data_IF_788050684749
#
_entry.id   IF_788050684749
#
_cell.length_a   1.000
_cell.length_b   1.000
_cell.length_c   1.000
_cell.angle_alpha   90.00
_cell.angle_beta   90.00
_cell.angle_gamma   90.00
#
_symmetry.space_group_name_H-M   'P 1'
#
loop_
_entity.id
_entity.type
_entity.pdbx_description
1 polymer ?
#
# COMPACT_ATOMS: atom_id res chain seq x y z
N UNK A 1 33.23 -15.70 22.41
CA UNK A 1 32.02 -15.45 21.83
C UNK A 1 32.42 -13.42 21.99
N UNK A 2 32.58 -12.82 21.40
CA UNK A 2 33.30 -11.12 20.85
C UNK A 2 32.41 -10.69 19.92
N UNK A 3 31.55 -11.03 19.13
CA UNK A 3 31.41 -10.37 18.13
C UNK A 3 30.17 -9.14 17.63
N UNK A 4 29.63 -9.29 19.00
CA UNK A 4 28.12 -8.25 19.41
C UNK A 4 27.86 -7.34 19.45
N UNK A 5 29.11 -7.20 20.06
CA UNK A 5 29.04 -5.07 20.75
C UNK A 5 29.52 -4.69 19.47
N UNK A 6 30.43 -4.64 18.81
CA UNK A 6 31.03 -4.14 17.21
C UNK A 6 30.11 -3.94 16.29
N UNK A 7 29.48 -4.54 16.46
CA UNK A 7 28.09 -4.82 15.01
C UNK A 7 26.82 -3.57 15.74
N UNK A 8 26.68 -3.79 17.04
CA UNK A 8 25.58 -2.52 17.20
C UNK A 8 26.45 -1.37 17.30
N UNK A 9 27.58 -0.80 17.46
CA UNK A 9 28.17 0.35 17.44
C UNK A 9 27.82 0.91 15.99
N UNK A 10 28.88 -0.35 14.92
CA UNK A 10 28.64 0.42 13.40
C UNK A 10 27.06 0.48 13.46
N UNK A 11 25.92 -0.16 13.61
CA UNK A 11 24.76 0.04 13.16
C UNK A 11 24.70 1.33 13.74
N UNK A 12 24.35 1.60 15.09
CA UNK A 12 24.42 3.15 15.84
C UNK A 12 24.89 4.10 14.67
N UNK A 13 26.21 3.81 14.67
CA UNK A 13 26.62 4.49 13.65
C UNK A 13 26.54 5.12 12.42
N UNK A 14 26.05 3.30 11.57
CA UNK A 14 25.32 3.95 10.22
C UNK A 14 23.79 4.73 10.04
N UNK A 15 23.13 4.28 11.77
CA UNK A 15 21.50 5.29 11.85
C UNK A 15 21.95 6.91 12.00
N UNK A 16 23.26 6.85 13.01
CA UNK A 16 23.27 8.80 12.40
C UNK A 16 23.78 9.29 12.08
N UNK A 17 24.24 8.93 10.78
CA UNK A 17 25.18 9.15 9.65
C UNK A 17 23.59 9.50 8.62
N UNK A 18 22.71 8.47 8.65
CA UNK A 18 21.64 8.87 7.58
C UNK A 18 20.52 9.96 7.84
N UNK A 19 20.95 9.76 9.77
CA UNK A 19 19.45 10.67 10.06
C UNK A 19 20.16 12.04 10.16
N UNK A 20 21.20 12.47 10.47
CA UNK A 20 22.10 13.76 9.55
C UNK A 20 22.04 14.17 8.44
N UNK A 21 21.85 12.95 7.50
CA UNK A 21 21.82 13.47 5.95
C UNK A 21 20.30 13.84 5.83
N UNK A 22 19.61 13.04 6.07
CA UNK A 22 17.90 13.40 5.95
C UNK A 22 17.66 14.87 6.84
N UNK A 23 18.70 15.53 7.88
CA UNK A 23 18.56 16.17 8.49
C UNK A 23 18.80 17.95 7.44
N UNK A 24 20.08 17.51 6.57
CA UNK A 24 20.95 18.38 5.99
C UNK A 24 20.10 18.32 4.21
N UNK A 25 19.11 17.05 4.24
CA UNK A 25 18.26 17.54 3.05
C UNK A 25 17.75 18.23 3.21
N UNK A 26 16.44 18.30 4.04
CA UNK A 26 15.68 18.96 4.70
C UNK A 26 15.82 20.96 5.11
N UNK A 27 17.33 21.20 5.37
CA UNK A 27 17.64 22.43 5.69
C UNK A 27 17.89 22.73 4.02
N UNK A 28 18.10 22.34 2.90
CA UNK A 28 18.09 22.19 1.59
C UNK A 28 16.90 22.44 0.98
N UNK A 29 15.39 22.33 1.65
CA UNK A 29 14.68 22.27 1.18
C UNK A 29 13.90 21.15 0.20
N UNK A 30 14.41 19.76 0.61
CA UNK A 30 14.43 18.25 -0.47
C UNK A 30 13.72 18.21 0.53
N UNK A 31 12.35 17.15 0.55
CA UNK A 31 11.86 16.91 1.34
C UNK A 31 12.18 15.11 1.73
N UNK A 32 12.70 15.12 3.15
CA UNK A 32 13.06 13.57 3.49
C UNK A 32 11.79 12.51 3.26
N UNK A 33 10.85 13.00 3.33
CA UNK A 33 9.47 11.65 3.41
C UNK A 33 9.42 11.20 2.15
N UNK A 34 10.17 12.67 1.10
CA UNK A 34 9.95 11.54 -0.23
C UNK A 34 11.05 11.00 -0.45
N UNK A 35 12.41 10.96 0.17
CA UNK A 35 13.63 10.52 -0.08
C UNK A 35 13.18 8.68 0.39
N UNK A 36 12.44 8.84 1.57
CA UNK A 36 12.32 7.31 2.27
C UNK A 36 11.46 6.86 1.52
N UNK A 37 9.98 7.34 0.79
CA UNK A 37 9.53 6.31 -0.35
C UNK A 37 10.26 6.37 -1.21
N UNK A 38 11.36 7.08 -1.78
CA UNK A 38 12.11 6.41 -3.25
C UNK A 38 12.84 5.46 -2.47
N UNK A 39 13.33 5.32 -1.34
CA UNK A 39 14.12 4.26 -0.83
C UNK A 39 13.43 2.56 -0.85
N UNK A 40 12.53 3.23 -0.43
CA UNK A 40 11.60 1.88 0.53
C UNK A 40 10.45 1.17 -0.16
N UNK A 41 10.05 1.88 -1.79
CA UNK A 41 8.65 2.02 -1.86
C UNK A 41 8.72 0.52 -2.75
N UNK A 42 9.87 -0.20 -3.00
CA UNK A 42 9.87 -1.04 -4.36
C UNK A 42 10.12 -1.85 -3.38
N UNK A 43 10.64 -2.21 -2.14
CA UNK A 43 10.51 -3.39 -1.18
C UNK A 43 9.46 -3.49 -0.44
N UNK A 44 8.65 -2.36 0.18
CA UNK A 44 7.59 -2.30 0.71
C UNK A 44 6.28 -3.14 -0.53
N UNK A 45 6.45 -2.90 -1.03
CA UNK A 45 5.43 -3.56 -2.31
C UNK A 45 5.69 -4.39 -2.88
N UNK A 46 7.13 -5.28 -2.71
CA UNK A 46 7.61 -6.63 -2.82
C UNK A 46 7.13 -7.50 -1.78
N UNK A 47 7.90 -7.25 -0.43
CA UNK A 47 7.38 -7.70 0.87
C UNK A 47 5.53 -7.72 0.66
N UNK A 48 5.17 -6.98 0.86
CA UNK A 48 3.47 -7.10 0.54
C UNK A 48 2.87 -8.25 -0.38
N UNK A 49 3.93 -8.51 -1.56
CA UNK A 49 3.23 -9.39 -2.48
C UNK A 49 3.87 -10.55 -2.59
N UNK A 50 5.13 -10.79 -1.76
CA UNK A 50 5.50 -12.25 -1.05
C UNK A 50 4.98 -12.68 0.22
N UNK A 51 4.44 -11.79 0.82
CA UNK A 51 3.56 -11.97 2.32
C UNK A 51 2.33 -12.97 1.82
N UNK A 52 1.74 -12.16 1.21
CA UNK A 52 0.33 -12.73 0.39
C UNK A 52 0.29 -13.94 -0.68
N UNK A 53 1.26 -13.90 -1.27
CA UNK A 53 1.16 -14.73 -2.44
C UNK A 53 1.16 -13.82 -3.85
N UNK A 54 1.15 -13.08 -4.09
CA UNK A 54 0.12 -12.07 -4.86
C UNK A 54 1.30 -11.44 -6.21
N UNK A 55 0.67 -11.33 -7.21
CA UNK A 55 1.17 -10.83 -8.48
C UNK A 55 0.60 -9.69 -8.78
N UNK A 56 1.01 -8.68 -9.43
CA UNK A 56 0.65 -7.26 -9.39
C UNK A 56 -0.40 -7.35 -10.91
N UNK A 57 -1.42 -7.42 -11.29
CA UNK A 57 -1.81 -7.29 -12.72
C UNK A 57 -1.18 -6.01 -13.73
N UNK A 58 -1.34 -6.93 -14.79
CA UNK A 58 -0.03 -5.92 -15.71
C UNK A 58 -1.82 -5.09 -16.39
N UNK A 59 -1.54 -3.79 -17.02
CA UNK A 59 -2.45 -2.89 -17.68
C UNK A 59 -3.38 -2.11 -17.13
N UNK A 60 -4.95 -1.82 -17.34
CA UNK A 60 -5.89 -1.55 -16.87
C UNK A 60 -5.77 -1.68 -15.55
N UNK A 61 -6.34 -0.70 -14.78
CA UNK A 61 -6.44 -1.03 -12.67
C UNK A 61 -8.10 -0.93 -12.56
N UNK A 62 -8.97 -0.75 -13.49
CA UNK A 62 -10.36 -0.76 -13.36
C UNK A 62 -11.54 -2.11 -12.63
N UNK A 63 -12.30 -1.49 -11.57
CA UNK A 63 -13.60 -2.04 -11.22
C UNK A 63 -14.07 -3.45 -11.98
N UNK A 64 -13.95 -2.81 -13.44
CA UNK A 64 -14.75 -3.62 -14.19
C UNK A 64 -13.74 -5.35 -14.30
N UNK A 65 -12.25 -4.54 -14.69
CA UNK A 65 -11.45 -5.89 -14.41
C UNK A 65 -11.68 -6.66 -13.31
N UNK A 66 -11.97 -5.99 -12.10
CA UNK A 66 -11.69 -6.80 -10.65
C UNK A 66 -12.93 -7.72 -10.65
N UNK A 67 -14.20 -7.04 -10.89
CA UNK A 67 -14.86 -7.52 -10.51
C UNK A 67 -15.69 -8.75 -11.49
N UNK A 68 -15.17 -8.50 -12.68
CA UNK A 68 -15.86 -8.95 -14.14
C UNK A 68 -16.95 -8.66 -14.50
N UNK A 69 -17.28 -7.51 -14.19
CA UNK A 69 -19.07 -7.00 -14.27
C UNK A 69 -18.74 -5.18 -14.25
N UNK A 70 -19.61 -4.60 -14.95
CA UNK A 70 -19.74 -3.38 -14.56
C UNK A 70 -20.31 -2.52 -13.46
N UNK A 71 -19.72 -2.34 -12.70
CA UNK A 71 -20.48 -1.68 -11.15
C UNK A 71 -20.91 -0.31 -11.65
N UNK A 72 -21.20 0.43 -12.71
CA UNK A 72 -21.45 1.70 -12.77
C UNK A 72 -20.81 2.89 -12.48
N UNK A 73 -19.35 2.42 -12.35
CA UNK A 73 -17.96 3.19 -12.25
C UNK A 73 -16.44 2.59 -12.30
N UNK A 74 -15.64 3.53 -12.93
CA UNK A 74 -14.54 3.24 -13.34
C UNK A 74 -13.46 2.29 -11.61
N UNK A 75 -13.60 3.16 -10.64
CA UNK A 75 -12.47 3.14 -9.67
C UNK A 75 -13.30 2.85 -8.22
N UNK A 76 -12.82 2.58 -7.33
CA UNK A 76 -13.45 2.84 -5.99
C UNK A 76 -13.28 4.03 -5.52
N UNK A 77 -15.04 4.64 -4.42
CA UNK A 77 -15.03 5.55 -3.86
C UNK A 77 -12.87 6.00 -3.74
N UNK A 78 -12.43 7.31 -3.20
CA UNK A 78 -11.51 7.67 -2.89
C UNK A 78 -10.25 7.03 -3.83
N UNK A 79 -10.13 6.59 -4.33
CA UNK A 79 -9.41 5.77 -4.89
C UNK A 79 -7.99 6.24 -5.99
N UNK A 80 -7.33 6.04 -5.08
CA UNK A 80 -5.89 6.97 -5.39
C UNK A 80 -4.72 5.54 -5.82
N UNK A 81 -3.44 5.84 -5.74
CA UNK A 81 -2.27 5.00 -6.24
C UNK A 81 -2.35 3.49 -6.35
N UNK A 82 -3.40 3.23 -7.38
CA UNK A 82 -4.35 1.48 -7.33
C UNK A 82 -3.58 0.85 -8.49
N UNK A 83 -3.98 -0.50 -8.15
CA UNK A 83 -3.64 -1.39 -8.79
C UNK A 83 -4.26 -2.76 -7.94
N UNK A 84 -4.41 -3.60 -9.00
CA UNK A 84 -5.19 -5.31 -9.29
C UNK A 84 -3.98 -5.80 -9.11
N UNK A 85 -4.45 -7.31 -7.61
CA UNK A 85 -3.07 -8.23 -7.54
C UNK A 85 -4.15 -9.41 -7.72
N UNK A 86 -3.63 -10.03 -8.71
CA UNK A 86 -3.63 -12.04 -8.61
C UNK A 86 -3.61 -13.00 -7.35
N UNK A 87 -4.23 -13.83 -7.51
CA UNK A 87 -4.07 -14.92 -7.19
C UNK A 87 -3.97 -15.90 -7.49
N UNK A 88 -3.20 -16.95 -7.81
CA UNK A 88 -3.07 -17.92 -9.02
C UNK A 88 -4.10 -17.39 -10.25
N UNK A 89 -3.28 -16.48 -10.38
CA UNK A 89 -3.82 -15.95 -12.27
C UNK A 89 -4.98 -15.20 -12.20
N UNK A 90 -5.56 -15.04 -11.14
CA UNK A 90 -7.21 -14.27 -10.87
C UNK A 90 -7.04 -13.25 -10.27
N UNK A 91 -7.94 -11.96 -10.24
CA UNK A 91 -7.55 -11.09 -9.56
C UNK A 91 -8.59 -11.27 -8.43
N UNK A 92 -7.49 -10.87 -7.61
CA UNK A 92 -8.09 -11.62 -6.21
C UNK A 92 -8.24 -9.86 -5.21
N UNK A 93 -7.18 -9.17 -5.01
CA UNK A 93 -7.21 -8.10 -4.27
C UNK A 93 -7.10 -6.74 -5.16
N UNK A 94 -8.30 -5.93 -4.75
CA UNK A 94 -7.97 -4.06 -5.67
C UNK A 94 -7.13 -3.68 -4.40
N UNK A 95 -5.74 -2.60 -4.64
CA UNK A 95 -5.17 -2.19 -4.23
C UNK A 95 -5.42 -0.48 -4.56
N UNK A 96 -5.40 0.32 -3.16
CA UNK A 96 -5.82 1.66 -3.36
C UNK A 96 -4.63 2.42 -2.22
N UNK A 97 -3.47 3.39 -2.44
CA UNK A 97 -2.98 3.60 -1.23
C UNK A 97 -3.48 5.57 -1.78
N UNK A 98 -4.41 6.28 -0.87
CA UNK A 98 -4.83 7.27 -1.09
C UNK A 98 -4.34 8.07 0.16
N UNK A 99 -3.84 9.32 -0.34
CA UNK A 99 -2.85 10.94 0.73
C UNK A 99 -4.00 10.89 1.83
N UNK A 100 -5.16 10.79 1.46
CA UNK A 100 -6.26 11.30 2.36
C UNK A 100 -7.50 10.95 2.22
N UNK A 101 -8.55 10.39 3.11
CA UNK A 101 -9.69 10.07 2.73
C UNK A 101 -10.74 10.98 3.66
N UNK A 102 -11.70 11.33 3.55
CA UNK A 102 -12.57 11.77 4.05
C UNK A 102 -13.72 11.38 4.55
N UNK A 103 -14.79 11.58 5.56
CA UNK A 103 -15.54 11.18 5.94
C UNK A 103 -16.61 10.78 4.91
N UNK A 104 -16.61 11.65 3.58
CA UNK A 104 -17.58 11.32 2.50
C UNK A 104 -17.62 10.05 2.12
N UNK A 105 -15.69 10.05 1.75
CA UNK A 105 -15.09 9.08 0.63
C UNK A 105 -15.29 7.49 1.79
N UNK A 106 -15.31 7.27 2.99
CA UNK A 106 -15.06 6.26 3.42
C UNK A 106 -16.53 5.76 3.91
N UNK A 107 -17.06 6.33 3.85
CA UNK A 107 -19.02 6.23 3.70
C UNK A 107 -19.44 5.74 2.61
N UNK A 108 -18.86 6.03 1.64
CA UNK A 108 -19.39 5.85 -0.34
C UNK A 108 -18.61 4.61 0.00
N UNK A 109 -17.25 4.06 0.43
CA UNK A 109 -16.67 3.31 0.10
C UNK A 109 -17.11 2.32 0.91
N UNK A 110 -17.69 2.34 2.40
CA UNK A 110 -18.01 0.82 2.79
C UNK A 110 -19.20 0.67 2.13
N UNK A 111 -20.31 1.26 1.83
CA UNK A 111 -21.56 1.26 1.14
C UNK A 111 -21.22 0.46 -0.35
N UNK A 112 -20.08 0.66 -0.98
CA UNK A 112 -19.70 0.45 -2.28
C UNK A 112 -19.11 -1.11 -1.89
N UNK A 113 -18.31 -1.34 -0.70
CA UNK A 113 -17.99 -2.69 -0.67
C UNK A 113 -19.43 -3.66 -0.11
N UNK A 114 -20.57 -2.85 0.41
CA UNK A 114 -21.55 -3.81 0.80
C UNK A 114 -22.13 -4.07 0.06
N UNK A 115 -22.44 -3.22 -1.52
CA UNK A 115 -23.36 -3.26 -2.49
C UNK A 115 -22.29 -4.21 -3.33
N UNK A 116 -21.15 -4.21 -3.48
CA UNK A 116 -20.23 -5.70 -4.33
C UNK A 116 -20.04 -6.83 -3.69
N UNK A 117 -20.30 -6.87 -2.29
CA UNK A 117 -19.84 -8.14 -1.44
C UNK A 117 -18.54 -8.19 -1.08
N UNK A 118 -17.90 -6.99 -1.13
CA UNK A 118 -16.32 -7.04 -0.51
C UNK A 118 -16.34 -6.56 0.59
N UNK A 119 -14.67 -7.22 1.01
CA UNK A 119 -14.44 -6.87 2.26
C UNK A 119 -13.63 -5.76 2.24
N UNK A 120 -12.88 -4.76 3.15
CA UNK A 120 -12.37 -3.93 3.15
C UNK A 120 -11.07 -4.14 4.27
N UNK A 121 -10.04 -4.09 4.13
CA UNK A 121 -8.68 -3.46 5.28
C UNK A 121 -8.15 -2.14 5.43
N UNK A 122 -7.40 -1.93 5.39
CA UNK A 122 -7.01 -0.44 5.75
C UNK A 122 -5.68 -0.64 6.66
N UNK A 123 -4.16 -0.37 6.17
CA UNK A 123 -2.78 -0.21 6.76
C UNK A 123 -2.56 0.91 6.66
N UNK A 124 -2.10 2.12 7.96
CA UNK A 124 -0.91 2.44 7.40
C UNK A 124 0.61 2.36 7.26
N UNK A 125 0.81 1.05 8.16
CA UNK A 125 2.63 0.67 7.90
C UNK A 125 3.00 0.04 6.52
N UNK A 126 1.97 -0.69 5.94
CA UNK A 126 2.06 -1.43 4.53
C UNK A 126 2.01 -0.79 2.95
N UNK A 127 1.73 0.85 3.16
CA UNK A 127 2.08 1.54 1.95
C UNK A 127 3.35 1.45 1.45
N UNK A 128 3.29 1.61 0.06
CA UNK A 128 4.46 1.63 -0.85
C UNK A 128 4.48 3.20 -1.60
N UNK A 129 3.60 3.52 -2.07
CA UNK A 129 3.53 4.82 -3.13
C UNK A 129 4.40 6.03 -2.32
N UNK A 130 3.78 6.33 -0.94
CA UNK A 130 4.68 6.91 -0.17
C UNK A 130 3.85 6.51 1.28
N UNK A 131 5.12 6.10 1.72
CA UNK A 131 5.19 5.23 2.92
C UNK A 131 5.00 6.24 4.44
N UNK A 132 4.26 6.16 4.82
CA UNK A 132 3.90 7.40 6.05
C UNK A 132 2.69 8.37 5.59
N UNK A 133 2.85 8.59 4.22
CA UNK A 133 1.47 9.59 3.73
C UNK A 133 0.98 9.00 3.19
N UNK A 134 0.67 8.10 2.31
CA UNK A 134 -0.65 6.88 1.68
C UNK A 134 -0.68 6.15 2.89
N UNK A 135 -2.21 5.52 3.15
CA UNK A 135 -2.96 4.43 3.93
C UNK A 135 -3.04 3.78 2.76
N UNK A 136 -2.72 2.16 2.87
CA UNK A 136 -3.13 0.88 2.01
C UNK A 136 -4.50 0.25 2.45
N UNK A 137 -4.84 0.42 1.35
CA UNK A 137 -6.39 0.17 1.35
C UNK A 137 -6.41 -1.18 0.48
N UNK A 138 -6.92 -2.35 1.01
CA UNK A 138 -7.36 -3.45 0.49
C UNK A 138 -8.97 -4.23 0.06
N UNK A 139 -9.05 -4.14 -0.96
CA UNK A 139 -10.67 -4.67 -1.31
C UNK A 139 -10.35 -6.25 -1.74
N UNK A 140 -10.89 -6.82 -1.08
CA UNK A 140 -11.32 -8.31 -1.61
C UNK A 140 -12.45 -8.61 -1.73
N UNK A 141 -13.29 -10.24 -2.40
CA UNK A 141 -14.58 -10.43 -2.53
C UNK A 141 -14.72 -10.86 -1.17
N UNK A 142 -15.96 -10.89 -0.55
CA UNK A 142 -15.94 -11.34 0.12
C UNK A 142 -16.49 -13.19 0.45
N UNK A 143 -15.83 -13.97 1.05
CA UNK A 143 -15.78 -15.70 1.15
C UNK A 143 -17.56 -15.86 0.84
N UNK A 144 -17.56 -16.76 -0.34
CA UNK A 144 -19.30 -17.54 0.07
C UNK A 144 -19.43 -18.04 1.09
N UNK A 145 -20.24 -17.59 2.13
CA UNK A 145 -20.73 -18.52 3.58
C UNK A 145 -21.20 -19.58 2.56
N UNK A 146 -20.88 -20.73 2.22
CA UNK A 146 -21.83 -21.89 2.25
C UNK A 146 -22.71 -22.22 3.13
N UNK A 147 -23.85 -21.75 2.84
CA UNK A 147 -25.05 -22.95 4.40
C UNK A 147 -25.23 -23.79 3.60
#
# INVERSE_FOLDING_TARGET
MLKRNQYLDSSMKVSKEAVDSLKRCSEAGIDPEQLFATVTSKERKKAWAEKHGLTESRGATTLKKFLGKDPGRKYPPGADHKSIWNKDGKPYAYVMQPYSLGWTDLKALVDFCEQHGLDMSMDAQSSWDYPGRTMLIVLTKKAKITS
#
